data_IF_304856801855
#
_entry.id   IF_304856801855
#
_cell.length_a   1.000
_cell.length_b   1.000
_cell.length_c   1.000
_cell.angle_alpha   90.00
_cell.angle_beta   90.00
_cell.angle_gamma   90.00
#
_symmetry.space_group_name_H-M   'P 1'
#
loop_
_entity.id
_entity.type
_entity.pdbx_description
1 polymer ?
#
# COMPACT_ATOMS: atom_id res chain seq x y z
N UNK A 1 -29.34 -55.07 -13.37
CA UNK A 1 -29.03 -55.77 -12.15
C UNK A 1 -27.01 -55.28 -12.41
N UNK A 2 -26.12 -54.59 -11.17
CA UNK A 2 -25.13 -54.28 -11.51
C UNK A 2 -24.43 -52.51 -11.45
N UNK A 3 -24.94 -52.32 -10.03
CA UNK A 3 -24.28 -51.57 -9.58
C UNK A 3 -22.77 -50.98 -9.20
N UNK A 4 -21.84 -50.59 -9.65
CA UNK A 4 -20.54 -50.68 -8.62
C UNK A 4 -20.44 -49.44 -7.70
N UNK A 5 -20.09 -49.59 -6.52
CA UNK A 5 -20.16 -48.35 -5.45
C UNK A 5 -18.73 -48.16 -5.24
N UNK A 6 -18.13 -47.33 -6.14
CA UNK A 6 -16.61 -46.97 -5.86
C UNK A 6 -16.50 -46.24 -4.03
N UNK A 7 -16.19 -46.61 -3.13
CA UNK A 7 -15.93 -46.48 -1.40
C UNK A 7 -14.98 -45.34 -1.76
N UNK A 8 -15.70 -44.24 -1.43
CA UNK A 8 -14.65 -42.69 -1.05
C UNK A 8 -13.92 -43.01 0.23
N UNK A 9 -12.85 -42.90 0.41
CA UNK A 9 -11.74 -43.32 1.69
C UNK A 9 -11.76 -41.38 2.32
N UNK A 10 -12.71 -41.38 3.17
CA UNK A 10 -12.32 -40.06 3.97
C UNK A 10 -10.90 -40.43 4.74
N UNK A 11 -9.66 -39.60 4.44
CA UNK A 11 -8.78 -39.67 5.49
C UNK A 11 -9.12 -38.30 6.54
N UNK A 12 -9.03 -38.58 7.44
CA UNK A 12 -9.28 -37.56 8.38
C UNK A 12 -7.91 -36.79 8.62
N UNK A 13 -7.13 -35.92 7.97
CA UNK A 13 -5.87 -35.09 8.45
C UNK A 13 -5.79 -34.27 9.95
N UNK A 14 -5.59 -35.42 11.14
CA UNK A 14 -5.26 -34.90 12.16
C UNK A 14 -4.29 -33.95 12.11
N UNK A 15 -4.44 -32.48 12.28
CA UNK A 15 -3.27 -31.78 12.40
C UNK A 15 -3.52 -31.98 13.87
N UNK A 16 -1.93 -33.07 14.04
CA UNK A 16 -1.74 -32.55 15.44
C UNK A 16 -0.93 -31.03 15.58
N UNK A 17 -1.72 -30.67 16.70
CA UNK A 17 -1.43 -29.36 17.55
C UNK A 17 -0.09 -29.02 18.41
N UNK A 18 1.09 -29.18 17.73
CA UNK A 18 2.22 -29.76 18.72
C UNK A 18 2.04 -28.45 19.56
N UNK A 19 2.54 -28.39 20.74
CA UNK A 19 2.77 -27.49 22.00
C UNK A 19 3.48 -26.39 21.35
N UNK A 20 3.16 -25.33 21.36
CA UNK A 20 4.50 -24.17 20.96
C UNK A 20 5.67 -24.61 21.98
N UNK A 21 6.66 -25.18 22.02
CA UNK A 21 7.62 -24.72 22.53
C UNK A 21 8.06 -23.91 22.60
N UNK A 22 8.07 -23.08 23.80
CA UNK A 22 8.54 -21.89 24.30
C UNK A 22 10.28 -21.44 23.92
N UNK A 23 10.20 -20.41 23.71
CA UNK A 23 11.89 -19.77 23.21
C UNK A 23 12.64 -20.25 23.70
N UNK A 24 13.73 -20.85 22.87
CA UNK A 24 15.03 -21.68 22.90
C UNK A 24 15.46 -20.90 24.05
N UNK A 25 16.12 -21.53 24.85
CA UNK A 25 17.38 -21.20 25.72
C UNK A 25 18.52 -20.06 25.04
N UNK A 26 19.05 -20.65 23.89
CA UNK A 26 20.03 -19.80 23.22
C UNK A 26 19.01 -18.31 22.77
N UNK A 27 17.74 -18.39 22.10
CA UNK A 27 17.33 -17.17 21.52
C UNK A 27 17.06 -15.81 23.11
N UNK A 28 16.31 -16.73 24.21
CA UNK A 28 16.52 -15.84 25.29
C UNK A 28 17.90 -15.43 25.63
N UNK A 29 19.08 -16.01 26.08
CA UNK A 29 20.19 -15.72 26.54
C UNK A 29 20.70 -14.68 25.65
N UNK A 30 20.60 -14.70 24.16
CA UNK A 30 21.01 -14.08 23.46
C UNK A 30 20.52 -12.48 23.11
N UNK A 31 18.83 -12.94 23.35
CA UNK A 31 18.30 -11.37 23.11
C UNK A 31 18.55 -10.71 24.27
N UNK A 32 19.09 -11.20 26.11
CA UNK A 32 19.31 -10.56 27.09
C UNK A 32 20.74 -9.72 26.43
N UNK A 33 21.66 -10.48 25.87
CA UNK A 33 22.88 -10.28 25.55
C UNK A 33 22.78 -8.63 25.00
N UNK A 34 21.85 -8.98 23.63
CA UNK A 34 21.88 -8.03 22.72
C UNK A 34 21.34 -6.55 22.93
N UNK A 35 20.21 -6.72 24.35
CA UNK A 35 19.70 -5.62 24.73
C UNK A 35 20.44 -4.29 25.11
N UNK A 36 21.34 -4.78 25.59
CA UNK A 36 22.68 -3.94 26.81
C UNK A 36 23.61 -3.73 25.28
N UNK A 37 23.73 -4.11 23.97
CA UNK A 37 24.46 -3.78 23.01
C UNK A 37 24.81 -2.66 23.00
N UNK A 38 26.00 -2.02 22.18
CA UNK A 38 26.02 -0.62 21.22
C UNK A 38 24.57 -0.27 20.42
N UNK A 39 24.34 -1.01 19.82
CA UNK A 39 22.95 -0.61 18.87
C UNK A 39 21.86 -1.74 19.73
N UNK A 40 21.48 -1.44 20.86
CA UNK A 40 20.61 -2.80 21.57
C UNK A 40 19.71 -3.05 20.50
N UNK A 41 18.95 -3.99 21.19
CA UNK A 41 17.40 -4.32 20.39
C UNK A 41 16.74 -4.69 21.43
N UNK A 42 15.53 -3.78 21.54
CA UNK A 42 14.54 -4.73 22.90
C UNK A 42 14.25 -5.97 23.25
N UNK A 43 14.57 -6.07 24.58
CA UNK A 43 14.51 -7.58 24.97
C UNK A 43 13.27 -8.56 24.00
N UNK A 44 11.83 -7.80 24.25
CA UNK A 44 10.51 -8.45 23.65
C UNK A 44 10.50 -8.35 22.13
N UNK A 45 11.11 -7.26 21.54
CA UNK A 45 11.17 -7.56 20.07
C UNK A 45 12.09 -8.35 19.79
N UNK A 46 13.48 -8.75 19.83
CA UNK A 46 13.87 -9.45 19.72
C UNK A 46 13.34 -11.00 20.24
N UNK A 47 12.86 -11.59 21.10
CA UNK A 47 12.44 -12.96 21.58
C UNK A 47 11.26 -12.93 20.58
N UNK A 48 10.15 -11.85 20.39
CA UNK A 48 9.01 -12.29 19.30
C UNK A 48 9.68 -12.30 18.12
N UNK A 49 10.72 -11.76 17.22
CA UNK A 49 10.79 -11.39 16.43
C UNK A 49 11.81 -13.24 15.72
N UNK A 50 12.47 -13.52 16.52
CA UNK A 50 13.61 -14.69 16.71
C UNK A 50 12.57 -16.03 16.89
N UNK A 51 11.99 -15.89 17.46
CA UNK A 51 10.55 -17.09 18.37
C UNK A 51 9.73 -17.55 16.66
N UNK A 52 9.37 -16.52 15.84
CA UNK A 52 8.56 -16.54 15.11
C UNK A 52 8.99 -17.08 13.97
N UNK A 53 10.30 -17.04 13.38
CA UNK A 53 11.25 -16.95 12.82
C UNK A 53 11.64 -19.12 12.92
N UNK A 54 10.97 -19.83 11.79
CA UNK A 54 11.47 -21.31 11.89
C UNK A 54 13.22 -21.72 11.95
N UNK A 55 13.84 -20.89 11.06
CA UNK A 55 15.23 -21.00 10.53
C UNK A 55 15.95 -20.55 12.29
N UNK A 56 15.38 -19.35 13.05
CA UNK A 56 16.22 -19.25 14.32
C UNK A 56 15.40 -19.54 15.12
N UNK A 57 14.20 -20.68 15.39
CA UNK A 57 13.71 -21.90 16.24
C UNK A 57 14.57 -23.32 16.49
N UNK A 58 14.64 -22.97 15.13
CA UNK A 58 16.05 -24.11 14.62
C UNK A 58 17.19 -24.36 15.07
N UNK A 59 18.09 -22.74 15.32
CA UNK A 59 19.50 -23.13 15.32
C UNK A 59 19.91 -23.13 16.86
N UNK A 60 21.16 -23.40 16.78
CA UNK A 60 21.69 -24.54 18.30
C UNK A 60 22.54 -23.68 18.91
N UNK A 61 22.60 -22.48 17.82
CA UNK A 61 23.81 -21.37 19.22
C UNK A 61 23.03 -20.40 18.49
N UNK A 62 24.40 -18.90 18.79
CA UNK A 62 24.39 -17.84 18.49
C UNK A 62 24.42 -17.15 16.99
N UNK A 63 25.53 -18.38 16.44
CA UNK A 63 26.07 -17.89 15.11
C UNK A 63 24.76 -18.05 14.24
N UNK A 64 24.28 -19.25 14.43
CA UNK A 64 22.26 -19.42 13.72
C UNK A 64 21.83 -18.74 13.91
N UNK A 65 21.68 -17.68 15.18
CA UNK A 65 20.77 -16.78 15.09
C UNK A 65 20.70 -15.43 14.43
N UNK A 66 22.23 -15.30 14.37
CA UNK A 66 23.02 -13.73 13.81
C UNK A 66 22.94 -14.38 12.56
N UNK A 67 23.14 -15.16 11.64
CA UNK A 67 22.44 -15.38 10.34
C UNK A 67 21.17 -15.54 9.98
N UNK A 68 20.03 -16.04 10.57
CA UNK A 68 18.62 -16.03 10.76
C UNK A 68 18.15 -14.73 10.44
N UNK A 69 18.47 -13.99 11.92
CA UNK A 69 18.46 -12.17 11.92
C UNK A 69 19.01 -11.03 10.59
N UNK A 70 20.41 -11.64 10.16
CA UNK A 70 20.78 -11.66 8.74
C UNK A 70 19.81 -11.94 7.66
N UNK A 71 19.42 -12.88 7.41
CA UNK A 71 18.26 -12.95 6.62
C UNK A 71 17.22 -12.68 6.32
N UNK A 72 16.18 -12.65 7.67
CA UNK A 72 15.29 -11.94 7.82
C UNK A 72 15.38 -9.86 7.82
N UNK A 73 16.96 -10.16 8.46
CA UNK A 73 16.51 -8.40 7.13
C UNK A 73 16.74 -7.90 6.06
N UNK A 74 17.49 -9.26 5.73
CA UNK A 74 17.50 -9.01 3.46
C UNK A 74 16.02 -8.75 2.95
N UNK A 75 15.26 -9.97 4.09
CA UNK A 75 13.80 -10.35 3.38
C UNK A 75 13.29 -8.54 3.23
N UNK A 76 13.34 -8.11 5.02
CA UNK A 76 12.70 -7.00 5.14
C UNK A 76 13.33 -5.47 4.31
N UNK A 77 14.20 -6.09 4.04
CA UNK A 77 14.53 -4.97 2.88
C UNK A 77 14.82 -4.79 1.44
N UNK A 78 14.16 -6.23 1.01
CA UNK A 78 13.77 -6.62 -0.31
C UNK A 78 12.35 -6.09 -0.27
N UNK A 79 11.64 -6.14 0.58
CA UNK A 79 10.22 -6.33 0.94
C UNK A 79 10.20 -4.86 1.09
N UNK A 80 10.67 -3.78 1.61
CA UNK A 80 10.92 -1.98 1.70
C UNK A 80 10.95 -1.83 0.60
N UNK A 81 12.31 -1.64 -0.45
CA UNK A 81 12.94 -1.76 -1.53
C UNK A 81 11.59 -1.69 -2.60
N UNK A 82 10.66 -3.17 -2.77
CA UNK A 82 9.67 -2.92 -3.61
C UNK A 82 8.52 -2.40 -3.47
N UNK A 83 8.27 -1.96 -1.86
CA UNK A 83 7.02 -0.86 -1.24
C UNK A 83 7.40 0.41 -2.10
N UNK A 84 8.79 1.21 -1.66
CA UNK A 84 9.41 2.02 -2.31
C UNK A 84 9.08 2.13 -3.60
N UNK A 85 9.61 1.36 -4.56
CA UNK A 85 9.75 1.09 -6.01
C UNK A 85 7.82 1.32 -6.29
N UNK A 86 7.14 1.24 -5.80
CA UNK A 86 5.79 0.70 -6.21
C UNK A 86 5.18 2.22 -5.71
N UNK A 87 5.55 2.67 -4.82
CA UNK A 87 5.01 4.03 -4.32
C UNK A 87 5.70 4.88 -5.57
N UNK A 88 7.25 4.74 -5.48
CA UNK A 88 7.25 5.67 -6.54
C UNK A 88 6.54 5.70 -7.99
N UNK A 89 6.54 4.79 -8.64
CA UNK A 89 5.81 4.31 -9.55
C UNK A 89 4.25 5.27 -9.64
N UNK A 90 3.56 4.47 -8.26
CA UNK A 90 2.12 5.05 -8.46
C UNK A 90 2.12 6.88 -8.17
N UNK A 91 3.19 7.39 -7.56
CA UNK A 91 3.22 9.00 -7.41
C UNK A 91 3.99 9.54 -8.91
N UNK A 92 4.87 8.90 -9.52
CA UNK A 92 4.78 8.97 -10.91
C UNK A 92 3.54 9.53 -11.76
N UNK A 93 2.40 8.35 -11.89
CA UNK A 93 1.17 8.18 -12.32
C UNK A 93 0.25 9.40 -11.78
N UNK A 94 0.23 9.91 -10.47
CA UNK A 94 -0.12 10.75 -10.45
C UNK A 94 -0.08 12.13 -10.68
N UNK A 95 1.65 12.57 -10.67
CA UNK A 95 2.05 13.61 -11.13
C UNK A 95 1.25 13.62 -12.86
N UNK A 96 1.64 12.77 -13.55
CA UNK A 96 0.92 13.03 -14.85
C UNK A 96 -0.35 13.27 -14.97
N UNK A 97 -1.08 12.63 -14.06
CA UNK A 97 -2.37 12.86 -13.83
C UNK A 97 -2.60 14.57 -13.54
N UNK A 98 -2.10 14.91 -12.30
CA UNK A 98 -2.08 16.17 -11.94
C UNK A 98 -1.46 17.26 -12.85
N UNK A 99 -0.65 16.87 -13.61
CA UNK A 99 0.08 17.75 -14.66
C UNK A 99 -1.17 17.96 -16.05
N UNK A 100 -1.97 16.93 -16.48
CA UNK A 100 -3.28 17.38 -17.22
C UNK A 100 -4.67 18.14 -16.57
N UNK A 101 -4.47 18.04 -15.72
CA UNK A 101 -5.17 18.28 -14.61
C UNK A 101 -4.97 20.42 -14.70
N UNK A 102 -3.37 20.16 -14.10
CA UNK A 102 -2.71 21.66 -14.59
C UNK A 102 -3.46 22.22 -15.70
N UNK A 103 -3.24 21.62 -16.99
CA UNK A 103 -2.90 22.03 -18.89
C UNK A 103 -4.62 22.45 -18.40
N UNK A 104 -5.75 21.79 -18.07
CA UNK A 104 -7.10 21.59 -18.09
C UNK A 104 -7.57 22.95 -17.95
N UNK A 105 -7.13 23.05 -16.12
CA UNK A 105 -7.39 24.29 -15.19
C UNK A 105 -6.94 25.43 -16.02
N UNK A 106 -5.63 25.45 -16.83
CA UNK A 106 -5.12 26.62 -17.46
C UNK A 106 -6.19 27.27 -18.63
N UNK A 107 -6.55 26.09 -19.72
CA UNK A 107 -7.16 26.59 -20.80
C UNK A 107 -8.74 26.53 -20.11
N UNK A 108 -9.24 26.39 -19.40
CA UNK A 108 -10.84 26.95 -18.66
C UNK A 108 -10.56 28.22 -18.04
N UNK A 109 -9.68 28.60 -17.47
CA UNK A 109 -9.15 30.08 -17.11
C UNK A 109 -9.07 30.77 -18.38
N UNK A 110 -8.88 30.94 -19.25
CA UNK A 110 -8.67 31.24 -20.47
C UNK A 110 -10.16 31.75 -20.95
N UNK A 111 -10.82 30.75 -20.90
CA UNK A 111 -11.77 30.69 -21.37
C UNK A 111 -12.98 31.73 -20.86
N UNK A 112 -13.08 31.41 -19.52
CA UNK A 112 -13.82 31.80 -18.17
C UNK A 112 -13.22 33.38 -18.18
N UNK A 113 -12.48 33.99 -18.04
CA UNK A 113 -12.02 35.02 -18.43
C UNK A 113 -12.05 35.47 -19.46
N UNK A 114 -12.51 35.10 -20.79
CA UNK A 114 -12.92 35.54 -21.92
C UNK A 114 -14.81 35.41 -22.14
N UNK A 115 -15.20 35.19 -20.99
CA UNK A 115 -16.92 34.89 -20.65
C UNK A 115 -17.37 33.55 -21.82
N UNK A 116 -16.28 32.47 -22.13
CA UNK A 116 -16.88 31.54 -22.81
C UNK A 116 -16.63 30.51 -22.13
N UNK A 117 -17.82 30.13 -20.94
CA UNK A 117 -18.68 29.36 -20.40
C UNK A 117 -18.97 28.39 -20.64
N UNK A 118 -19.29 27.97 -21.96
CA UNK A 118 -19.66 26.59 -23.21
C UNK A 118 -18.35 26.33 -23.21
N UNK A 119 -17.42 26.21 -23.50
CA UNK A 119 -15.92 25.83 -23.73
C UNK A 119 -15.16 25.36 -22.27
N UNK A 120 -15.36 26.44 -21.95
CA UNK A 120 -14.77 26.44 -20.12
C UNK A 120 -15.27 25.38 -19.47
N UNK A 121 -16.28 24.70 -19.35
CA UNK A 121 -17.22 23.65 -18.84
C UNK A 121 -16.55 22.50 -18.83
N UNK A 122 -16.26 22.10 -19.92
CA UNK A 122 -16.10 20.39 -20.23
C UNK A 122 -13.98 20.49 -20.02
N UNK A 123 -14.09 21.42 -20.39
CA UNK A 123 -12.39 21.41 -19.66
C UNK A 123 -12.46 21.48 -17.81
N UNK A 124 -13.25 21.89 -17.90
CA UNK A 124 -13.55 21.77 -15.52
C UNK A 124 -13.86 20.85 -15.30
N UNK A 125 -14.33 19.70 -16.21
CA UNK A 125 -15.26 18.64 -15.83
C UNK A 125 -14.10 17.72 -16.18
N UNK A 126 -12.94 17.84 -16.91
CA UNK A 126 -12.02 16.75 -17.35
C UNK A 126 -10.63 16.92 -16.03
N UNK A 127 -10.71 18.16 -15.96
CA UNK A 127 -9.77 18.55 -14.54
C UNK A 127 -10.87 17.99 -13.47
N UNK A 128 -11.85 17.92 -13.19
CA UNK A 128 -12.40 17.15 -11.88
C UNK A 128 -12.26 15.72 -11.60
N UNK A 129 -11.77 14.81 -12.43
CA UNK A 129 -11.68 14.04 -12.77
C UNK A 129 -10.78 13.20 -12.84
N UNK A 130 -9.31 14.14 -12.80
CA UNK A 130 -8.38 13.84 -12.71
C UNK A 130 -7.31 13.33 -11.10
N UNK A 131 -8.04 13.58 -10.11
CA UNK A 131 -8.01 13.30 -8.23
C UNK A 131 -8.51 11.63 -8.49
N UNK A 132 -9.15 11.22 -8.86
CA UNK A 132 -9.78 10.02 -9.00
C UNK A 132 -8.68 9.16 -9.69
N UNK A 133 -8.22 9.38 -10.74
CA UNK A 133 -7.20 8.83 -11.57
C UNK A 133 -6.02 8.52 -10.78
N UNK A 134 -5.61 9.43 -9.91
CA UNK A 134 -4.30 9.63 -8.88
C UNK A 134 -4.69 8.34 -7.43
N UNK A 135 -5.76 8.83 -7.06
CA UNK A 135 -6.46 7.91 -6.08
C UNK A 135 -6.28 6.11 -6.76
N UNK A 136 -6.66 5.82 -8.32
CA UNK A 136 -6.56 4.91 -8.64
C UNK A 136 -5.27 3.91 -8.47
N UNK A 137 -4.34 5.20 -9.58
CA UNK A 137 -3.00 4.61 -8.91
C UNK A 137 -2.43 4.08 -7.74
N UNK A 138 -3.08 4.64 -6.64
CA UNK A 138 -2.38 4.43 -5.31
C UNK A 138 -2.71 3.06 -4.94
N UNK A 139 -4.44 3.26 -4.97
CA UNK A 139 -5.07 1.73 -4.76
C UNK A 139 -4.19 1.00 -5.47
N UNK A 140 -4.04 0.60 -6.64
CA UNK A 140 -3.25 -0.40 -7.57
C UNK A 140 -1.82 -0.63 -7.30
N UNK A 141 -1.49 0.40 -6.68
CA UNK A 141 0.44 0.55 -5.87
C UNK A 141 0.42 -0.77 -5.34
N UNK A 142 -0.43 -1.69 -4.16
CA UNK A 142 -0.44 -2.97 -3.66
C UNK A 142 0.62 -2.60 -2.25
N UNK A 143 1.17 -1.14 -1.44
CA UNK A 143 1.82 -0.67 -0.90
C UNK A 143 0.94 -0.47 0.65
N UNK A 144 -0.64 -0.51 0.47
CA UNK A 144 -1.19 -0.49 1.52
C UNK A 144 -0.88 1.42 2.42
N UNK A 145 -0.53 2.18 1.05
CA UNK A 145 0.08 3.50 1.80
C UNK A 145 -0.56 4.66 0.92
N UNK A 146 -1.39 5.22 1.28
CA UNK A 146 -1.86 6.74 0.26
C UNK A 146 -0.88 7.82 0.96
N UNK A 147 0.03 8.36 0.30
CA UNK A 147 -0.12 10.09 0.58
C UNK A 147 -0.89 11.01 0.17
N UNK A 148 -1.11 10.68 -0.84
CA UNK A 148 -2.26 11.57 -1.47
C UNK A 148 -3.52 11.22 -1.50
N UNK A 149 -4.53 11.01 -0.52
CA UNK A 149 -5.75 10.73 -0.55
C UNK A 149 -6.52 11.76 -0.13
N UNK A 150 -5.78 12.72 1.48
CA UNK A 150 -6.38 13.85 1.28
C UNK A 150 -6.17 14.97 0.50
N UNK A 151 -5.12 15.23 -0.42
CA UNK A 151 -4.54 16.29 -1.49
C UNK A 151 -5.81 15.70 -2.72
N UNK A 152 -6.02 14.45 -3.33
CA UNK A 152 -6.95 14.05 -4.07
C UNK A 152 -8.30 14.61 -3.69
N UNK A 153 -8.52 14.30 -2.66
CA UNK A 153 -10.51 14.29 -1.91
C UNK A 153 -10.25 15.94 -2.21
N UNK A 154 -9.74 16.81 -1.85
CA UNK A 154 -9.73 18.08 -1.89
C UNK A 154 -9.28 19.24 -3.03
N UNK A 155 -8.52 18.24 -3.84
CA UNK A 155 -9.01 18.86 -5.30
C UNK A 155 -10.16 18.70 -6.49
N UNK A 156 -10.32 17.05 -5.50
CA UNK A 156 -12.05 16.93 -6.84
C UNK A 156 -13.13 17.33 -6.09
N UNK A 157 -13.35 17.89 -4.71
CA UNK A 157 -13.89 18.89 -4.37
C UNK A 157 -14.05 20.27 -5.13
N UNK A 158 -12.77 20.73 -5.02
CA UNK A 158 -12.53 22.37 -5.27
C UNK A 158 -12.75 22.42 -6.73
N UNK A 159 -12.39 21.29 -7.97
CA UNK A 159 -12.22 21.51 -9.20
C UNK A 159 -13.71 21.30 -9.95
N UNK A 160 -14.60 20.09 -9.10
CA UNK A 160 -15.83 19.68 -9.53
C UNK A 160 -16.91 21.08 -8.77
N UNK A 161 -16.54 21.55 -8.14
CA UNK A 161 -17.05 23.14 -7.87
C UNK A 161 -16.89 23.76 -9.06
N UNK A 162 -15.96 24.44 -8.84
CA UNK A 162 -15.42 24.86 -10.40
C UNK A 162 -16.26 24.49 -11.44
N UNK A 163 -16.17 23.26 -12.11
CA UNK A 163 -17.39 22.96 -13.30
C UNK A 163 -18.71 23.16 -12.99
N UNK A 164 -19.31 22.73 -11.79
CA UNK A 164 -21.03 23.08 -11.84
C UNK A 164 -20.94 24.74 -11.60
N UNK A 165 -20.25 25.56 -11.08
CA UNK A 165 -20.44 26.90 -11.29
C UNK A 165 -20.46 27.21 -12.80
N UNK A 166 -19.14 26.65 -13.57
CA UNK A 166 -19.03 27.01 -14.97
C UNK A 166 -20.33 26.55 -16.00
N UNK A 167 -20.71 25.43 -15.77
CA UNK A 167 -21.81 24.61 -16.17
C UNK A 167 -23.42 24.77 -15.85
N UNK A 168 -23.13 25.71 -14.40
CA UNK A 168 -24.62 26.56 -14.08
C UNK A 168 -24.93 27.65 -15.23
N UNK A 169 -23.81 27.80 -15.23
CA UNK A 169 -23.80 29.76 -15.98
C UNK A 169 -24.17 29.42 -17.45
N UNK A 170 -23.13 28.64 -18.20
CA UNK A 170 -23.53 28.29 -19.59
C UNK A 170 -24.52 27.56 -20.00
N UNK A 171 -25.52 26.78 -19.24
CA UNK A 171 -26.78 26.17 -19.05
C UNK A 171 -27.88 27.57 -19.05
N UNK A 172 -27.45 28.70 -18.17
CA UNK A 172 -28.47 30.26 -18.19
C UNK A 172 -27.98 30.62 -19.37
N UNK A 173 -27.52 30.86 -20.10
CA UNK A 173 -26.58 31.59 -21.16
C UNK A 173 -27.20 31.35 -22.35
N UNK A 174 -27.46 30.05 -22.81
CA UNK A 174 -28.52 29.05 -23.60
C UNK A 174 -29.74 29.44 -23.56
N UNK A 175 -30.34 29.76 -22.53
CA UNK A 175 -31.76 29.91 -22.74
C UNK A 175 -32.34 31.45 -23.41
#
# INVERSE_FOLDING_TARGET
MAAAIPILLLTFLLAAATPSAGPSYVIKTTCAAVTNATVGTPYRYCLRTLSANPAAAAAKDARGLAIAATNLTATNVTSTELTITRLIDALYNCLVTYQSMQESIAGALQDLNAGRFDVASPKLRDASFQPDFCELAMMESDTDKDPMSDENSANYLVSGMAYNIAELIARHAAK
#
